data_IF_989947903316
#
_entry.id   IF_989947903316
#
_cell.length_a   1.000
_cell.length_b   1.000
_cell.length_c   1.000
_cell.angle_alpha   90.00
_cell.angle_beta   90.00
_cell.angle_gamma   90.00
#
_symmetry.space_group_name_H-M   'P 1'
#
loop_
_entity.id
_entity.type
_entity.pdbx_description
1 polymer ?
#
# COMPACT_ATOMS: atom_id res chain seq x y z
N UNK A 1 -37.64 -59.39 17.27
CA UNK A 1 -36.66 -58.91 17.67
C UNK A 1 -36.27 -58.76 16.27
N UNK A 2 -36.95 -57.14 15.90
CA UNK A 2 -36.21 -55.97 14.56
C UNK A 2 -35.27 -55.81 14.59
N UNK A 3 -34.24 -56.27 14.12
CA UNK A 3 -32.99 -55.11 13.66
C UNK A 3 -33.01 -53.79 12.61
N UNK A 4 -32.66 -52.66 13.30
CA UNK A 4 -32.81 -51.68 12.59
C UNK A 4 -31.54 -51.26 12.38
N UNK A 5 -30.77 -51.35 11.53
CA UNK A 5 -29.81 -51.04 10.55
C UNK A 5 -29.65 -49.21 10.28
N UNK A 6 -29.08 -48.49 11.12
CA UNK A 6 -28.96 -47.45 10.96
C UNK A 6 -27.76 -46.84 9.85
N UNK A 7 -28.35 -46.62 8.60
CA UNK A 7 -27.40 -46.40 7.23
C UNK A 7 -26.95 -44.80 8.31
N UNK A 8 -25.91 -44.38 8.29
CA UNK A 8 -25.24 -43.11 8.58
C UNK A 8 -24.78 -42.68 7.11
N UNK A 9 -25.39 -42.03 6.25
CA UNK A 9 -24.87 -41.40 5.11
C UNK A 9 -23.95 -39.98 5.84
N UNK A 10 -23.00 -40.23 5.32
CA UNK A 10 -21.86 -39.10 5.96
C UNK A 10 -21.83 -38.25 4.49
N UNK A 11 -22.36 -37.00 4.51
CA UNK A 11 -22.51 -36.40 3.51
C UNK A 11 -21.10 -35.61 3.53
N UNK A 12 -20.09 -36.03 2.60
CA UNK A 12 -18.50 -35.32 2.42
C UNK A 12 -19.32 -33.76 1.22
N UNK A 13 -19.39 -33.14 2.16
CA UNK A 13 -19.21 -31.58 1.52
C UNK A 13 -17.84 -31.31 0.79
N UNK A 14 -18.25 -31.26 -0.29
CA UNK A 14 -17.10 -30.99 -1.36
C UNK A 14 -16.87 -29.19 -0.92
N UNK A 15 -16.65 -28.38 -0.79
CA UNK A 15 -16.06 -27.76 -0.65
C UNK A 15 -15.47 -27.73 -2.01
N UNK A 16 -16.16 -27.00 -2.99
CA UNK A 16 -15.47 -26.56 -4.11
C UNK A 16 -14.36 -25.33 -3.70
N UNK A 17 -13.25 -25.69 -3.71
CA UNK A 17 -12.31 -24.31 -3.94
C UNK A 17 -12.45 -23.82 -5.17
N UNK A 18 -12.57 -22.39 -5.25
CA UNK A 18 -12.84 -21.81 -6.56
C UNK A 18 -12.08 -21.82 -7.06
N UNK A 19 -11.58 -22.26 -8.52
CA UNK A 19 -10.74 -22.84 -9.41
C UNK A 19 -10.73 -21.17 -9.96
N UNK A 20 -9.97 -20.27 -9.82
CA UNK A 20 -9.88 -19.07 -10.78
C UNK A 20 -9.33 -18.98 -12.09
N UNK A 21 -9.19 -20.60 -12.92
CA UNK A 21 -8.49 -20.79 -14.34
C UNK A 21 -9.89 -20.48 -14.72
N UNK A 22 -11.22 -20.97 -14.10
CA UNK A 22 -12.14 -21.64 -15.09
C UNK A 22 -13.13 -20.14 -14.65
N UNK A 23 -13.13 -19.04 -14.12
CA UNK A 23 -13.68 -17.86 -14.25
C UNK A 23 -14.10 -17.66 -15.27
N UNK A 24 -15.31 -17.38 -15.77
CA UNK A 24 -15.99 -16.32 -17.01
C UNK A 24 -14.79 -15.22 -17.58
N UNK A 25 -14.26 -14.51 -16.41
CA UNK A 25 -13.34 -13.26 -17.09
C UNK A 25 -11.62 -13.68 -16.59
N UNK A 26 -11.49 -14.94 -16.90
CA UNK A 26 -9.71 -15.59 -16.59
C UNK A 26 -9.63 -15.73 -18.12
N UNK A 27 -9.94 -15.75 -18.83
CA UNK A 27 -9.40 -16.56 -20.36
C UNK A 27 -8.71 -14.80 -20.95
N UNK A 28 -9.35 -13.59 -20.75
CA UNK A 28 -9.27 -12.31 -21.19
C UNK A 28 -7.68 -11.93 -20.55
N UNK A 29 -7.38 -12.42 -19.27
CA UNK A 29 -6.34 -12.08 -18.47
C UNK A 29 -4.81 -13.08 -18.65
N UNK A 30 -5.39 -14.46 -19.09
CA UNK A 30 -5.16 -15.61 -19.58
C UNK A 30 -4.26 -15.52 -20.84
N UNK A 31 -5.14 -14.87 -21.86
CA UNK A 31 -4.24 -14.43 -23.46
C UNK A 31 -3.47 -13.36 -23.33
N UNK A 32 -3.72 -11.92 -22.36
CA UNK A 32 -3.33 -11.01 -22.54
C UNK A 32 -1.54 -11.63 -22.39
N UNK A 33 -1.55 -12.60 -20.51
CA UNK A 33 -0.04 -12.76 -19.91
C UNK A 33 0.22 -13.73 -21.30
N UNK A 34 0.14 -14.75 -21.73
CA UNK A 34 0.59 -15.53 -23.10
C UNK A 34 0.88 -14.59 -24.25
N UNK A 35 0.08 -13.71 -25.01
CA UNK A 35 0.28 -13.51 -26.06
C UNK A 35 1.02 -12.61 -25.54
N UNK A 36 0.81 -11.26 -25.06
CA UNK A 36 1.28 -10.30 -24.52
C UNK A 36 2.76 -10.05 -24.15
N UNK A 37 2.93 -10.99 -22.45
CA UNK A 37 3.98 -10.94 -22.10
C UNK A 37 4.58 -12.26 -21.87
N UNK A 38 4.43 -13.22 -22.89
CA UNK A 38 5.20 -14.31 -23.02
C UNK A 38 4.96 -15.55 -22.18
N UNK A 39 4.36 -15.62 -21.40
CA UNK A 39 4.04 -16.44 -20.25
C UNK A 39 3.22 -18.07 -21.05
N UNK A 40 3.92 -19.25 -20.26
CA UNK A 40 3.53 -20.31 -20.89
C UNK A 40 1.80 -20.56 -20.53
N UNK A 41 0.88 -20.85 -21.33
CA UNK A 41 -0.74 -20.97 -20.54
C UNK A 41 -0.46 -22.05 -19.29
N UNK A 42 0.06 -23.08 -19.42
CA UNK A 42 -0.07 -23.86 -18.50
C UNK A 42 0.25 -23.26 -17.01
N UNK A 43 1.22 -22.85 -17.46
CA UNK A 43 1.79 -22.25 -15.81
C UNK A 43 0.85 -21.16 -15.01
N UNK A 44 0.23 -20.23 -16.04
CA UNK A 44 -1.12 -19.11 -15.88
C UNK A 44 -2.02 -19.89 -15.04
N UNK A 45 -2.25 -21.19 -15.89
CA UNK A 45 -3.53 -21.76 -15.68
C UNK A 45 -2.97 -22.53 -14.09
N UNK A 46 -1.76 -23.20 -13.91
CA UNK A 46 -1.90 -23.37 -12.50
C UNK A 46 -1.68 -22.56 -11.79
N UNK A 47 -0.94 -21.35 -11.47
CA UNK A 47 -1.12 -20.44 -10.62
C UNK A 47 -2.66 -19.74 -10.30
N UNK A 48 -3.66 -19.86 -11.12
CA UNK A 48 -4.90 -19.08 -10.91
C UNK A 48 -5.55 -20.46 -9.63
N UNK A 49 -5.28 -21.43 -10.86
CA UNK A 49 -5.79 -22.99 -9.42
C UNK A 49 -5.40 -22.94 -8.44
N UNK A 50 -4.12 -22.59 -8.23
CA UNK A 50 -4.02 -22.74 -6.81
C UNK A 50 -4.04 -21.42 -5.90
N UNK A 51 -4.90 -20.64 -6.46
CA UNK A 51 -5.29 -19.30 -5.67
C UNK A 51 -6.63 -19.43 -5.07
N UNK A 52 -6.69 -19.22 -3.58
CA UNK A 52 -7.73 -19.44 -2.48
C UNK A 52 -8.90 -18.05 -2.59
N UNK A 53 -9.44 -18.20 -2.97
CA UNK A 53 -10.65 -17.22 -2.62
C UNK A 53 -10.78 -16.92 -0.89
N UNK A 54 -11.07 -15.41 -0.65
CA UNK A 54 -10.54 -15.08 0.38
C UNK A 54 -11.84 -14.12 0.53
N UNK A 55 -12.97 -14.22 1.40
CA UNK A 55 -13.93 -13.24 1.52
C UNK A 55 -13.95 -12.21 2.32
N UNK A 56 -13.21 -12.43 3.78
CA UNK A 56 -11.93 -11.37 4.16
C UNK A 56 -12.38 -10.46 3.98
N UNK A 57 -11.55 -10.57 2.10
CA UNK A 57 -10.87 -9.20 1.64
C UNK A 57 -11.70 -8.77 0.94
N UNK A 58 -12.63 -8.98 0.55
CA UNK A 58 -13.49 -8.12 0.15
C UNK A 58 -14.35 -7.69 1.09
N UNK A 59 -14.57 -7.73 2.08
CA UNK A 59 -15.30 -6.97 3.33
C UNK A 59 -14.00 -5.81 3.64
N UNK A 60 -12.79 -6.22 3.90
CA UNK A 60 -11.92 -5.50 4.54
C UNK A 60 -11.91 -4.22 3.19
N UNK A 61 -11.51 -4.81 1.69
CA UNK A 61 -11.88 -3.51 0.94
C UNK A 61 -13.03 -2.98 0.97
N UNK A 62 -14.18 -3.28 1.34
CA UNK A 62 -15.01 -2.45 0.95
C UNK A 62 -15.32 -1.15 2.15
N UNK A 63 -14.61 -1.54 3.15
CA UNK A 63 -14.69 -0.62 4.43
C UNK A 63 -13.23 -0.18 4.83
N UNK A 64 -12.27 0.69 4.70
CA UNK A 64 -11.41 1.16 4.87
C UNK A 64 -11.35 2.13 5.67
N UNK A 65 -10.17 1.87 6.59
CA UNK A 65 -9.98 2.49 8.13
C UNK A 65 -10.35 4.60 7.40
N UNK A 66 -9.53 4.74 6.24
CA UNK A 66 -9.18 5.88 6.00
C UNK A 66 -10.88 6.94 5.37
N UNK A 67 -11.73 5.78 4.81
CA UNK A 67 -12.90 6.36 4.67
C UNK A 67 -14.30 6.35 6.07
N UNK A 68 -14.14 5.30 7.02
CA UNK A 68 -14.86 4.97 8.10
C UNK A 68 -14.18 5.70 9.72
N UNK A 69 -13.37 6.45 9.54
CA UNK A 69 -12.48 6.42 10.67
C UNK A 69 -12.54 8.18 10.74
N UNK A 70 -13.31 9.05 11.83
CA UNK A 70 -12.70 10.37 12.18
C UNK A 70 -11.16 10.80 11.91
N UNK A 71 -10.21 12.09 11.93
CA UNK A 71 -9.06 12.32 12.42
C UNK A 71 -8.93 12.11 13.56
N UNK A 72 -9.16 12.65 14.51
CA UNK A 72 -9.34 11.65 15.95
C UNK A 72 -8.32 10.09 16.40
N UNK A 73 -9.83 9.59 15.66
CA UNK A 73 -9.30 8.21 15.45
C UNK A 73 -7.94 7.50 15.07
N UNK A 74 -8.23 8.46 13.79
CA UNK A 74 -7.40 7.79 12.97
C UNK A 74 -5.63 8.36 13.24
N UNK A 75 -5.70 9.53 13.57
CA UNK A 75 -4.39 10.11 14.28
C UNK A 75 -3.82 8.79 15.28
N UNK A 76 -5.11 8.32 16.80
CA UNK A 76 -4.80 7.36 17.70
C UNK A 76 -3.70 6.09 17.68
N UNK A 77 -4.33 6.10 15.71
CA UNK A 77 -3.75 4.85 15.05
C UNK A 77 -2.00 4.24 15.11
N UNK A 78 -1.80 5.65 14.90
CA UNK A 78 -0.54 6.23 14.13
C UNK A 78 0.50 6.89 15.12
N UNK A 79 0.04 8.16 15.83
CA UNK A 79 0.77 9.04 16.57
C UNK A 79 0.87 8.14 17.84
N UNK A 80 1.12 6.97 18.45
CA UNK A 80 1.65 6.48 19.49
C UNK A 80 2.99 6.15 20.08
N UNK A 81 3.24 6.93 21.46
CA UNK A 81 4.88 7.00 21.93
C UNK A 81 5.46 5.59 21.64
N UNK A 82 5.40 4.67 21.52
CA UNK A 82 6.00 3.57 21.09
C UNK A 82 6.11 3.77 19.77
N UNK A 83 5.26 3.61 18.33
CA UNK A 83 5.93 3.88 16.91
C UNK A 83 6.97 5.36 17.17
N UNK A 84 6.62 6.48 17.93
CA UNK A 84 7.68 7.25 17.96
C UNK A 84 8.94 7.12 18.24
N UNK A 85 9.15 6.33 19.51
CA UNK A 85 10.44 5.76 19.89
C UNK A 85 10.82 4.58 18.76
N UNK A 86 10.08 3.52 18.53
CA UNK A 86 10.33 2.88 17.51
C UNK A 86 11.37 3.59 16.31
N UNK A 87 10.23 4.88 15.58
CA UNK A 87 10.88 5.45 14.40
C UNK A 87 11.96 6.54 14.48
N UNK A 88 12.45 6.69 15.36
CA UNK A 88 13.68 7.46 16.43
C UNK A 88 14.84 6.70 16.70
N UNK A 89 14.64 5.49 16.70
CA UNK A 89 15.59 4.12 16.88
C UNK A 89 15.90 3.60 15.63
N UNK A 90 14.59 3.46 14.49
CA UNK A 90 14.69 3.05 12.98
C UNK A 90 15.94 4.44 12.32
N UNK A 91 15.44 5.52 12.50
CA UNK A 91 16.48 6.32 12.01
C UNK A 91 18.10 6.61 12.67
N UNK A 92 18.37 6.50 13.62
CA UNK A 92 19.64 6.02 14.20
C UNK A 92 20.06 5.07 13.65
N UNK A 93 19.03 3.62 13.42
CA UNK A 93 20.19 2.13 12.85
C UNK A 93 20.34 2.43 11.13
N UNK A 94 19.40 3.13 10.81
CA UNK A 94 19.55 3.14 9.25
C UNK A 94 20.28 5.07 8.78
N UNK A 95 20.93 5.43 9.23
CA UNK A 95 21.41 7.08 9.42
C UNK A 95 21.76 7.45 7.91
N UNK A 96 22.90 6.67 7.81
CA UNK A 96 23.51 6.26 6.42
C UNK A 96 22.40 6.84 5.39
N UNK A 97 22.50 5.45 5.01
CA UNK A 97 20.94 4.95 4.26
C UNK A 97 19.63 6.28 3.62
N UNK A 98 19.02 6.99 5.62
CA UNK A 98 18.45 7.96 5.39
C UNK A 98 18.91 9.42 4.62
N UNK A 99 20.04 9.29 5.47
CA UNK A 99 21.06 10.60 5.18
C UNK A 99 21.12 10.68 3.15
N UNK A 100 21.75 9.48 2.95
CA UNK A 100 21.98 9.52 1.47
C UNK A 100 20.30 9.67 0.46
N UNK A 101 19.46 8.97 0.98
CA UNK A 101 18.41 8.86 0.17
C UNK A 101 17.85 10.84 0.41
N UNK A 102 18.06 11.31 1.60
CA UNK A 102 17.43 13.08 1.74
C UNK A 102 18.30 13.40 0.90
N UNK A 103 19.54 13.71 0.84
CA UNK A 103 20.36 14.03 0.11
C UNK A 103 20.13 13.87 -1.86
N UNK A 104 20.04 13.08 -2.07
CA UNK A 104 19.29 12.87 -3.53
C UNK A 104 17.88 12.82 -4.31
N UNK A 105 17.01 12.15 -3.15
CA UNK A 105 15.77 12.35 -3.77
C UNK A 105 15.18 13.88 -3.09
N UNK A 106 16.11 14.45 -2.27
CA UNK A 106 15.02 15.44 -1.33
C UNK A 106 14.04 15.27 -0.86
N UNK A 107 13.99 13.96 0.01
CA UNK A 107 12.64 13.90 1.05
C UNK A 107 13.44 13.53 2.40
N UNK A 108 13.04 14.18 3.13
CA UNK A 108 13.72 14.17 4.75
C UNK A 108 13.52 12.50 5.04
N UNK A 109 14.31 12.48 5.83
CA UNK A 109 14.31 11.10 6.25
C UNK A 109 13.77 10.80 7.61
N UNK A 110 12.77 11.90 7.87
CA UNK A 110 12.18 11.75 8.97
C UNK A 110 10.33 11.47 8.44
N UNK A 111 10.24 11.83 6.98
CA UNK A 111 9.02 11.39 6.15
C UNK A 111 9.21 9.88 5.71
N UNK A 112 9.98 9.82 5.07
CA UNK A 112 10.56 8.25 4.64
C UNK A 112 10.03 7.38 5.97
N UNK A 113 11.34 7.58 7.31
CA UNK A 113 11.04 7.05 8.48
C UNK A 113 9.33 6.91 8.67
N UNK A 114 8.29 7.73 8.61
CA UNK A 114 6.94 8.14 9.21
C UNK A 114 6.09 7.03 8.19
N UNK A 115 6.48 6.97 6.63
CA UNK A 115 5.75 6.48 5.84
C UNK A 115 5.95 4.36 6.49
N UNK A 116 7.52 4.21 6.50
CA UNK A 116 7.77 2.71 7.21
C UNK A 116 6.94 3.11 8.27
N UNK A 117 7.11 3.79 9.18
CA UNK A 117 6.32 3.58 10.42
C UNK A 117 4.78 3.23 10.35
N UNK A 118 3.53 3.89 9.31
CA UNK A 118 2.52 4.08 8.88
C UNK A 118 2.06 2.92 8.32
N UNK A 119 3.33 2.06 7.01
CA UNK A 119 2.55 0.96 6.14
C UNK A 119 2.84 -0.42 7.74
N UNK A 120 4.10 -0.56 7.57
CA UNK A 120 4.67 -1.58 8.38
C UNK A 120 4.91 -2.06 9.32
N UNK A 121 4.69 -0.50 10.25
CA UNK A 121 5.39 -0.41 11.63
C UNK A 121 6.93 -0.74 11.65
N UNK A 122 7.87 -0.35 10.69
CA UNK A 122 9.09 -0.74 10.37
C UNK A 122 9.50 -1.94 10.17
N UNK A 123 8.79 -2.72 9.25
CA UNK A 123 8.54 -3.92 8.87
C UNK A 123 8.23 -4.89 10.00
N UNK A 124 7.45 -4.11 10.98
CA UNK A 124 6.83 -5.34 11.98
C UNK A 124 5.65 -6.10 11.51
N UNK A 125 5.05 -5.67 10.58
CA UNK A 125 3.62 -6.04 10.23
C UNK A 125 3.96 -5.69 8.53
N UNK A 126 4.27 -6.27 7.38
CA UNK A 126 4.32 -6.82 6.05
C UNK A 126 3.12 -6.88 5.49
N UNK A 127 2.18 -7.76 6.22
CA UNK A 127 1.23 -8.69 5.76
C UNK A 127 1.29 -10.19 5.81
N UNK A 128 -0.04 -10.62 6.09
CA UNK A 128 0.47 -12.32 6.23
C UNK A 128 -0.31 -13.08 5.10
N UNK A 129 -1.24 -12.40 4.09
CA UNK A 129 -2.13 -12.90 3.08
C UNK A 129 -1.04 -13.20 1.83
N UNK A 130 -1.39 -14.40 0.99
CA UNK A 130 -0.81 -14.70 -0.02
C UNK A 130 -0.99 -13.66 -0.87
N UNK A 131 -0.11 -13.23 -1.63
CA UNK A 131 -0.36 -11.93 -2.84
C UNK A 131 -1.23 -12.40 -3.91
N UNK A 132 -1.35 -13.61 -4.39
CA UNK A 132 -1.60 -14.31 -5.43
C UNK A 132 -3.13 -14.96 -4.97
N UNK A 133 -3.88 -15.14 -3.85
CA UNK A 133 -5.15 -14.70 -3.57
C UNK A 133 -5.39 -12.99 -3.01
N UNK A 134 -4.91 -12.51 -2.34
CA UNK A 134 -5.59 -11.29 -2.76
C UNK A 134 -6.12 -10.70 -4.22
N UNK A 135 -5.03 -11.05 -4.93
CA UNK A 135 -5.08 -9.73 -6.40
C UNK A 135 -6.38 -11.04 -7.14
N UNK A 136 -6.17 -12.67 -7.01
CA UNK A 136 -7.38 -13.12 -7.80
C UNK A 136 -8.54 -12.80 -6.96
N UNK A 137 -8.84 -13.19 -5.44
CA UNK A 137 -10.56 -12.69 -4.97
C UNK A 137 -10.71 -11.23 -5.55
N UNK A 138 -9.89 -10.54 -5.27
CA UNK A 138 -10.51 -9.01 -5.50
C UNK A 138 -10.14 -8.64 -7.09
N UNK A 139 -9.68 -8.98 -8.11
CA UNK A 139 -9.62 -9.44 -9.44
C UNK A 139 -10.69 -9.91 -9.86
N UNK A 140 -11.52 -10.71 -9.57
CA UNK A 140 -12.30 -11.96 -10.34
C UNK A 140 -13.76 -11.26 -8.97
N UNK A 141 -13.79 -11.54 -7.94
CA UNK A 141 -15.20 -11.33 -7.39
C UNK A 141 -15.13 -9.58 -6.33
N UNK A 142 -14.47 -8.78 -6.79
CA UNK A 142 -15.00 -7.34 -6.03
C UNK A 142 -15.77 -6.49 -7.48
N UNK A 143 -16.88 -6.37 -7.31
CA UNK A 143 -17.83 -5.72 -7.95
C UNK A 143 -17.57 -4.25 -8.58
N UNK A 144 -16.60 -3.86 -7.63
CA UNK A 144 -16.12 -2.23 -8.21
C UNK A 144 -15.02 -1.81 -8.86
N UNK A 145 -14.24 -2.96 -8.28
CA UNK A 145 -12.67 -2.41 -8.44
C UNK A 145 -11.86 -3.73 -9.40
N UNK A 146 -12.85 -4.79 -9.90
CA UNK A 146 -12.22 -6.15 -10.21
C UNK A 146 -11.13 -5.83 -11.43
N UNK A 147 -11.26 -4.77 -12.30
CA UNK A 147 -10.37 -4.45 -13.49
C UNK A 147 -9.15 -3.70 -13.11
N UNK A 148 -9.13 -2.98 -12.12
CA UNK A 148 -8.02 -3.03 -11.62
C UNK A 148 -6.89 -3.57 -10.90
N UNK A 149 -8.04 -4.48 -9.85
CA UNK A 149 -7.08 -5.61 -9.29
C UNK A 149 -6.56 -6.83 -10.24
N UNK A 150 -7.39 -7.15 -11.34
CA UNK A 150 -6.71 -7.66 -12.55
C UNK A 150 -5.31 -7.21 -13.36
N UNK A 151 -5.78 -5.61 -13.29
CA UNK A 151 -4.12 -5.14 -13.98
C UNK A 151 -2.80 -5.53 -12.69
N UNK A 152 -3.11 -5.56 -11.36
CA UNK A 152 -2.45 -5.65 -10.57
C UNK A 152 -2.02 -7.06 -10.82
N UNK A 153 -2.87 -8.29 -11.20
CA UNK A 153 -2.19 -9.23 -10.80
C UNK A 153 -1.38 -9.16 -11.98
N UNK A 154 -1.66 -9.20 -13.30
CA UNK A 154 -0.69 -9.21 -14.05
C UNK A 154 0.86 -8.52 -13.91
N UNK A 155 0.17 -7.44 -13.12
CA UNK A 155 1.54 -6.41 -12.73
C UNK A 155 2.54 -7.53 -11.72
N UNK A 156 1.93 -8.36 -11.22
CA UNK A 156 2.50 -9.37 -9.84
C UNK A 156 2.84 -10.84 -10.69
N UNK A 157 2.47 -11.50 -11.81
CA UNK A 157 3.59 -12.34 -12.73
C UNK A 157 4.36 -11.82 -13.24
N UNK A 158 4.25 -10.26 -13.82
CA UNK A 158 5.82 -9.60 -14.23
C UNK A 158 6.62 -9.11 -13.31
N UNK A 159 6.45 -9.15 -12.33
CA UNK A 159 6.92 -8.60 -11.15
C UNK A 159 7.95 -9.93 -10.62
N UNK A 160 7.26 -11.00 -10.18
CA UNK A 160 8.04 -12.53 -9.92
C UNK A 160 8.44 -12.93 -11.08
N UNK A 161 8.78 -12.62 -12.12
CA UNK A 161 9.41 -13.33 -13.07
C UNK A 161 10.77 -12.30 -13.28
N UNK A 162 10.32 -10.69 -13.10
CA UNK A 162 11.38 -9.88 -12.95
C UNK A 162 12.31 -10.16 -12.24
N UNK A 163 11.62 -10.45 -10.72
CA UNK A 163 12.58 -10.44 -9.58
C UNK A 163 13.05 -11.86 -8.90
N UNK A 164 13.08 -12.61 -9.86
CA UNK A 164 12.83 -14.07 -9.29
C UNK A 164 12.16 -14.72 -8.08
N UNK A 165 11.17 -14.20 -7.93
CA UNK A 165 10.09 -13.91 -6.41
C UNK A 165 9.01 -15.02 -6.56
N UNK A 166 8.55 -15.76 -5.48
CA UNK A 166 8.02 -17.12 -5.76
C UNK A 166 6.17 -16.59 -5.50
N UNK A 167 5.99 -16.69 -6.67
CA UNK A 167 4.28 -15.69 -6.71
C UNK A 167 3.63 -16.99 -5.91
N UNK A 168 3.68 -17.96 -5.58
CA UNK A 168 2.91 -19.06 -4.69
C UNK A 168 3.01 -18.85 -3.35
N UNK A 169 4.29 -18.25 -2.49
CA UNK A 169 4.59 -18.01 -1.24
C UNK A 169 4.38 -16.79 -1.11
N UNK A 170 4.71 -15.69 -1.99
CA UNK A 170 5.14 -14.52 -1.51
C UNK A 170 3.45 -13.87 -0.96
N UNK A 171 3.99 -13.14 0.34
CA UNK A 171 2.65 -12.31 1.35
C UNK A 171 3.15 -11.19 1.57
N UNK A 172 1.32 -10.49 1.41
CA UNK A 172 1.58 -8.80 1.41
C UNK A 172 0.20 -8.70 2.23
N UNK A 173 -0.31 -7.27 2.11
CA UNK A 173 -1.77 -6.87 2.71
C UNK A 173 -2.65 -7.66 2.13
N UNK A 174 -4.18 -7.42 2.41
CA UNK A 174 -5.34 -8.16 1.87
C UNK A 174 -6.05 -7.83 1.03
N UNK A 175 -4.80 -6.32 0.13
CA UNK A 175 -4.85 -5.78 -1.23
C UNK A 175 -3.93 -6.00 -1.77
N UNK A 176 -2.82 -6.59 -1.46
CA UNK A 176 -1.72 -7.23 -2.46
C UNK A 176 -0.46 -6.50 -2.41
N UNK A 177 -0.42 -5.20 -1.43
CA UNK A 177 0.46 -4.66 -0.85
C UNK A 177 1.72 -5.24 -0.56
N UNK A 178 2.91 -4.67 -0.78
CA UNK A 178 4.19 -5.55 -0.26
C UNK A 178 5.03 -4.99 0.37
N UNK A 179 5.76 -5.67 1.54
CA UNK A 179 7.29 -5.66 1.77
C UNK A 179 7.34 -4.35 2.38
N UNK A 180 8.06 -3.88 2.99
CA UNK A 180 8.61 -2.48 4.23
C UNK A 180 8.01 -1.33 3.65
N UNK A 181 7.57 -1.15 2.32
CA UNK A 181 6.95 0.27 1.65
C UNK A 181 5.41 0.11 1.28
N UNK A 182 4.94 -1.97 1.42
CA UNK A 182 3.48 -1.81 1.21
C UNK A 182 3.10 -0.96 -0.14
N UNK A 183 4.17 -1.56 -1.27
CA UNK A 183 4.16 -1.45 -2.75
C UNK A 183 3.01 -2.64 -2.95
N UNK A 184 2.14 -1.96 -3.97
CA UNK A 184 1.35 -2.80 -5.08
C UNK A 184 1.95 -2.97 -6.24
N UNK A 185 1.63 -4.32 -7.19
CA UNK A 185 2.59 -4.49 -7.67
C UNK A 185 3.01 -3.74 -9.21
N UNK A 186 2.29 -2.71 -9.62
CA UNK A 186 2.68 -2.12 -10.41
C UNK A 186 3.43 -0.75 -9.96
N UNK A 187 3.40 -0.60 -8.48
CA UNK A 187 4.05 0.35 -8.28
C UNK A 187 5.57 -0.14 -7.60
N UNK A 188 5.43 -1.16 -7.39
CA UNK A 188 6.98 -1.90 -6.91
C UNK A 188 7.80 -2.04 -8.47
N UNK A 189 7.12 -2.25 -9.34
CA UNK A 189 7.70 -2.36 -10.75
C UNK A 189 8.30 -0.84 -11.21
N UNK A 190 7.69 -0.06 -11.07
CA UNK A 190 7.66 0.92 -11.19
C UNK A 190 8.61 2.87 -10.64
N UNK A 191 8.99 1.77 -9.06
CA UNK A 191 9.29 3.06 -8.25
C UNK A 191 10.75 2.01 -7.27
N UNK A 192 10.12 0.52 -6.90
CA UNK A 192 11.04 0.20 -6.51
C UNK A 192 12.78 0.50 -6.84
N UNK A 193 13.84 0.53 -6.56
CA UNK A 193 14.97 0.72 -6.53
C UNK A 193 15.67 -0.45 -5.99
N UNK A 194 16.92 -1.08 -6.57
CA UNK A 194 18.21 -1.59 -5.57
C UNK A 194 18.98 -0.72 -5.03
N UNK A 195 18.81 -0.09 -3.98
CA UNK A 195 19.67 1.09 -3.19
C UNK A 195 20.51 0.95 -2.59
N UNK A 196 20.91 -0.82 -1.86
CA UNK A 196 22.33 -1.03 -1.98
C UNK A 196 23.36 -1.43 -2.41
N UNK A 197 22.68 -1.80 -3.67
CA UNK A 197 23.43 -1.89 -4.94
C UNK A 197 23.87 -3.45 -4.94
N UNK A 198 23.50 -4.09 -4.74
CA UNK A 198 23.39 -5.86 -4.41
C UNK A 198 23.17 -6.37 -5.66
N UNK A 199 22.57 -5.50 -6.44
CA UNK A 199 21.63 -6.58 -7.91
C UNK A 199 20.43 -7.00 -7.87
N UNK A 200 19.91 -6.89 -6.68
CA UNK A 200 18.23 -7.29 -6.84
C UNK A 200 17.65 -6.02 -6.08
N UNK A 201 16.16 -5.85 -6.25
CA UNK A 201 15.48 -4.96 -5.86
C UNK A 201 14.36 -5.98 -4.62
N UNK A 202 14.98 -5.52 -3.40
CA UNK A 202 13.95 -6.57 -2.29
C UNK A 202 13.66 -5.94 -1.18
N UNK A 203 12.32 -5.37 -1.62
CA UNK A 203 11.30 -4.87 -0.61
C UNK A 203 11.12 -5.87 0.74
N UNK A 204 11.36 -6.96 0.61
CA UNK A 204 10.76 -8.10 1.69
C UNK A 204 11.75 -7.69 2.89
N UNK A 205 13.09 -7.94 2.16
CA UNK A 205 14.61 -8.48 3.72
C UNK A 205 15.59 -7.12 3.41
N UNK A 206 15.47 -5.81 2.36
CA UNK A 206 16.22 -4.93 1.96
C UNK A 206 15.81 -3.43 2.94
N UNK A 207 15.66 -3.07 3.82
CA UNK A 207 15.50 -1.89 4.37
C UNK A 207 16.33 -0.56 3.53
N UNK A 208 17.26 -1.02 3.31
CA UNK A 208 17.92 -0.16 2.02
C UNK A 208 17.07 0.41 0.92
N UNK A 209 17.00 -0.39 0.13
CA UNK A 209 15.79 -0.70 -0.96
C UNK A 209 13.97 -0.26 -0.70
N UNK A 210 13.79 -0.84 0.42
CA UNK A 210 12.55 0.43 0.90
C UNK A 210 12.92 1.73 1.45
N UNK A 211 13.77 2.34 1.70
CA UNK A 211 14.48 3.62 2.15
C UNK A 211 14.34 4.32 0.60
N UNK A 212 14.92 3.72 -0.18
CA UNK A 212 14.98 4.18 -1.54
C UNK A 212 13.80 4.58 -2.50
N UNK A 213 13.72 3.39 -2.09
CA UNK A 213 12.05 3.31 -3.30
C UNK A 213 10.77 4.05 -2.79
N UNK A 214 10.71 4.27 -1.26
CA UNK A 214 9.92 5.49 -0.78
C UNK A 214 10.39 6.38 -1.31
N UNK A 215 11.68 7.28 -1.63
CA UNK A 215 12.53 8.15 -1.26
C UNK A 215 12.10 8.78 -2.84
N UNK A 216 12.59 7.84 -3.80
CA UNK A 216 12.24 7.59 -5.01
C UNK A 216 10.46 7.72 -5.36
N UNK A 217 9.65 7.14 -4.81
CA UNK A 217 8.74 7.39 -5.64
C UNK A 217 7.94 8.57 -5.02
N UNK A 218 8.02 9.38 -4.11
CA UNK A 218 7.77 10.52 -3.37
C UNK A 218 8.48 11.45 -4.51
N UNK A 219 9.71 11.60 -5.18
CA UNK A 219 10.63 12.26 -5.96
C UNK A 219 9.34 11.85 -7.03
N UNK A 220 9.22 11.11 -7.96
CA UNK A 220 8.57 10.87 -8.82
C UNK A 220 6.94 11.06 -9.11
N UNK A 221 6.69 11.38 -8.11
CA UNK A 221 5.26 12.05 -7.72
C UNK A 221 5.36 13.27 -7.11
N UNK A 222 6.39 14.47 -7.69
CA UNK A 222 6.38 16.12 -7.29
C UNK A 222 7.23 16.45 -6.20
N UNK A 223 7.64 15.49 -5.36
CA UNK A 223 8.55 15.47 -4.35
C UNK A 223 9.16 16.92 -4.51
N UNK A 224 9.21 18.47 -3.35
CA UNK A 224 9.94 19.47 -3.71
C UNK A 224 10.58 19.48 -2.78
N UNK A 225 12.08 19.26 -2.90
CA UNK A 225 12.88 19.83 -1.87
C UNK A 225 12.81 21.48 -1.15
N UNK A 226 12.64 21.47 0.17
CA UNK A 226 12.51 22.35 0.91
C UNK A 226 11.25 23.23 1.00
N UNK A 227 10.17 22.29 0.27
CA UNK A 227 8.96 22.80 -0.15
C UNK A 227 8.08 22.19 1.58
N UNK A 228 7.13 22.94 1.39
CA UNK A 228 6.24 22.66 3.27
C UNK A 228 5.29 21.38 2.39
N UNK A 229 5.07 20.26 3.91
CA UNK A 229 3.88 19.36 3.42
C UNK A 229 2.71 20.21 3.29
N UNK A 230 2.50 21.10 4.72
CA UNK A 230 1.45 22.00 5.64
C UNK A 230 1.21 23.23 5.90
N UNK A 231 0.83 24.06 5.38
CA UNK A 231 0.82 25.17 6.41
C UNK A 231 -0.64 25.33 7.16
N UNK A 232 0.20 25.36 8.47
CA UNK A 232 -1.35 25.54 9.54
C UNK A 232 -2.23 27.12 8.92
N UNK A 233 -3.78 27.19 8.90
CA UNK A 233 -3.92 28.44 8.83
C UNK A 233 -5.15 28.71 9.66
N UNK A 234 -5.52 29.90 10.10
CA UNK A 234 -6.69 30.05 11.48
C UNK A 234 -8.15 30.88 10.06
N UNK A 235 -8.93 30.58 10.78
CA UNK A 235 -10.02 31.10 10.20
C UNK A 235 -10.01 32.39 9.64
N UNK A 236 -9.61 33.42 10.00
CA UNK A 236 -9.38 35.01 9.53
C UNK A 236 -8.30 35.11 8.82
N UNK A 237 -7.48 34.26 8.93
CA UNK A 237 -6.51 34.33 7.52
C UNK A 237 -6.57 33.46 5.91
N UNK A 238 -7.73 32.52 6.39
CA UNK A 238 -7.62 31.87 4.70
C UNK A 238 -8.19 32.79 3.95
N UNK A 239 -8.88 33.66 4.29
CA UNK A 239 -9.07 34.69 2.46
C UNK A 239 -7.92 35.52 1.90
N UNK A 240 -6.82 35.11 2.76
CA UNK A 240 -5.34 36.10 2.25
C UNK A 240 -4.98 35.05 1.24
N UNK A 241 -5.11 33.53 1.50
CA UNK A 241 -4.76 32.34 1.03
C UNK A 241 -5.46 32.40 -0.57
N UNK A 242 -6.78 32.61 -0.21
CA UNK A 242 -7.31 33.13 -1.39
C UNK A 242 -6.92 34.05 -2.40
N UNK A 243 -6.14 33.85 -3.19
CA UNK A 243 -5.97 35.45 -4.63
C UNK A 243 -6.46 34.17 -5.75
N UNK A 244 -7.73 35.23 -6.33
CA UNK A 244 -8.61 34.61 -7.16
C UNK A 244 -7.68 34.03 -8.48
N UNK A 245 -6.42 34.51 -8.68
CA UNK A 245 -5.29 34.64 -10.20
C UNK A 245 -4.37 34.08 -9.97
N UNK A 246 -4.00 33.21 -8.80
CA UNK A 246 -3.03 32.51 -9.12
C UNK A 246 -3.79 30.82 -9.17
N UNK A 247 -3.35 30.24 -9.91
CA UNK A 247 -3.93 28.90 -10.51
C UNK A 247 -4.51 27.87 -9.06
N UNK A 248 -5.62 27.94 -9.01
CA UNK A 248 -5.98 27.34 -7.90
C UNK A 248 -5.88 25.63 -7.78
N UNK A 249 -4.72 25.28 -8.56
CA UNK A 249 -4.51 23.99 -8.44
C UNK A 249 -3.37 23.47 -7.42
N UNK A 250 -2.67 24.60 -7.18
CA UNK A 250 -1.90 24.61 -6.28
C UNK A 250 -1.88 24.24 -4.40
N UNK A 251 -2.83 24.48 -4.75
CA UNK A 251 -3.40 24.48 -2.93
C UNK A 251 -4.21 23.52 -2.40
N UNK A 252 -4.41 22.93 -1.51
CA UNK A 252 -5.09 21.35 -1.09
C UNK A 252 -5.78 22.34 0.17
N UNK A 253 -7.16 22.82 0.35
CA UNK A 253 -7.92 23.49 1.48
C UNK A 253 -8.21 21.97 2.36
N UNK A 254 -7.58 21.91 3.30
CA UNK A 254 -7.65 20.66 4.67
C UNK A 254 -8.66 21.13 5.89
N UNK A 255 -9.45 20.57 6.24
CA UNK A 255 -10.07 21.07 7.32
C UNK A 255 -10.46 19.25 8.34
N UNK A 256 -9.66 18.98 9.54
CA UNK A 256 -9.79 17.98 10.27
C UNK A 256 -10.55 18.59 11.44
N UNK A 257 -10.93 17.66 11.97
CA UNK A 257 -11.77 18.06 13.89
C UNK A 257 -10.88 17.02 14.93
N UNK A 258 -10.41 17.75 15.71
CA UNK A 258 -9.49 17.15 16.85
C UNK A 258 -9.74 17.71 17.80
N UNK A 259 -10.54 16.67 18.82
CA UNK A 259 -10.92 16.71 20.08
C UNK A 259 -12.41 18.16 19.93
N UNK A 260 -13.01 18.04 19.07
CA UNK A 260 -14.56 19.10 18.49
C UNK A 260 -13.65 20.34 18.00
N UNK A 261 -12.97 20.34 17.93
CA UNK A 261 -12.20 22.02 17.50
C UNK A 261 -11.82 21.58 15.65
N UNK A 262 -12.04 22.64 14.98
CA UNK A 262 -11.61 22.12 13.86
C UNK A 262 -10.08 22.87 13.44
N UNK A 263 -9.50 22.02 12.54
CA UNK A 263 -8.12 22.46 12.66
C UNK A 263 -7.87 22.80 11.21
N UNK A 264 -7.49 23.87 10.24
CA UNK A 264 -7.44 24.18 8.89
C UNK A 264 -6.08 24.19 8.75
N UNK A 265 -5.55 23.56 7.50
CA UNK A 265 -4.69 23.54 6.69
C UNK A 265 -4.34 23.51 5.19
N UNK A 266 -3.20 24.21 4.67
CA UNK A 266 -3.11 24.90 3.29
C UNK A 266 -1.94 23.32 3.16
N UNK A 267 -2.45 22.52 2.47
CA UNK A 267 -1.55 21.30 1.89
C UNK A 267 -0.67 21.53 0.57
N UNK A 268 0.41 21.38 0.26
CA UNK A 268 0.92 21.52 -0.85
C UNK A 268 1.57 20.83 -1.43
N UNK A 269 2.68 20.68 -2.57
CA UNK A 269 3.02 19.91 -3.31
C UNK A 269 3.19 18.06 -2.80
N UNK A 270 4.08 18.73 -1.80
CA UNK A 270 4.67 17.40 -1.01
C UNK A 270 3.41 16.76 0.03
N UNK A 271 2.57 17.36 0.49
CA UNK A 271 1.14 16.74 0.83
C UNK A 271 0.34 15.61 -0.21
N UNK A 272 0.54 16.35 -1.42
CA UNK A 272 -0.20 15.78 -2.29
C UNK A 272 0.91 14.52 -2.85
N UNK A 273 2.32 14.78 -2.64
CA UNK A 273 3.16 13.31 -3.25
C UNK A 273 2.64 12.77 -1.97
N UNK A 274 2.70 12.83 -1.05
CA UNK A 274 2.11 12.05 0.46
C UNK A 274 1.01 11.19 0.20
N UNK A 275 -0.37 11.88 -0.60
CA UNK A 275 -1.77 11.34 -0.62
C UNK A 275 -1.65 10.83 -1.62
N UNK A 276 -0.60 10.14 -2.32
CA UNK A 276 -0.35 9.91 -3.99
C UNK A 276 -0.24 8.41 -3.62
N UNK A 277 0.67 7.71 -2.15
CA UNK A 277 0.71 6.84 -1.42
C UNK A 277 0.01 6.08 -1.30
N UNK A 278 -1.54 6.40 -0.40
CA UNK A 278 -2.65 6.06 -0.06
C UNK A 278 -3.56 7.33 -0.48
N UNK A 279 -4.29 6.99 -1.60
CA UNK A 279 -5.15 8.26 -1.90
C UNK A 279 -6.04 8.71 -0.76
N UNK A 280 -5.90 8.93 0.65
CA UNK A 280 -6.37 9.55 1.86
C UNK A 280 -5.76 11.11 2.46
N UNK A 281 -6.33 11.77 2.71
CA UNK A 281 -6.18 12.88 3.02
C UNK A 281 -5.56 12.60 4.88
N UNK A 282 -6.46 11.96 5.59
CA UNK A 282 -6.33 11.56 6.95
C UNK A 282 -4.28 10.92 6.93
N UNK A 283 -4.39 9.79 5.95
CA UNK A 283 -3.13 9.25 5.66
C UNK A 283 -1.63 9.86 5.52
N UNK A 284 -1.92 10.99 4.91
CA UNK A 284 -1.24 12.35 4.31
C UNK A 284 -0.48 12.93 5.90
N UNK A 285 -2.25 13.42 6.71
CA UNK A 285 -1.98 13.79 7.25
C UNK A 285 -1.23 13.13 9.09
N UNK A 286 -1.63 12.03 9.27
CA UNK A 286 -0.51 10.98 9.37
C UNK A 286 0.88 11.05 9.38
N UNK A 287 1.00 10.55 8.22
CA UNK A 287 2.68 10.47 7.86
C UNK A 287 3.38 12.09 8.06
N UNK A 288 2.67 13.01 7.77
CA UNK A 288 3.39 14.77 8.22
C UNK A 288 3.15 14.64 9.38
N UNK A 289 2.05 13.98 10.37
CA UNK A 289 2.48 14.53 12.00
C UNK A 289 3.28 13.39 13.10
N UNK A 290 3.75 12.73 12.14
CA UNK A 290 4.82 11.16 12.93
C UNK A 290 6.04 11.67 12.71
N UNK A 291 6.09 12.26 11.31
CA UNK A 291 7.54 12.82 10.99
C UNK A 291 8.05 14.02 11.58
N UNK A 292 6.94 14.53 11.74
CA UNK A 292 6.92 16.46 12.69
C UNK A 292 7.74 15.52 14.34
N UNK A 293 7.18 14.45 14.60
CA UNK A 293 6.89 13.96 16.35
C UNK A 293 8.73 13.42 15.98
N UNK A 294 9.35 13.13 15.00
CA UNK A 294 10.59 12.34 15.30
C UNK A 294 11.63 13.19 15.17
N UNK A 295 11.22 14.79 15.00
CA UNK A 295 11.99 15.69 14.80
C UNK A 295 12.53 16.31 16.26
N UNK A 296 11.54 15.86 17.07
CA UNK A 296 11.53 16.75 18.23
C UNK A 296 12.50 15.72 19.42
#
# INVERSE_FOLDING_TARGET
>A
MKNLLFITALTFSFFLEADYSTHKDSQMLIDELVNEYGFEESYVIEVLQSAKRRDEMLKKVANPAEKTKTWDDYKTIFIKKKRIKDGKKFIKENINTLERAEAEFGVPKEIITAILGVETNFGGNMGSFRVIDSLTTLGFDDPRRSKFFRSELIQFFLLTRENDIDILKTKGSYAGAMGYSQFISSSYRAYAIDYDGDGYVDLFNSKEDAIGSIANYLKRHGWKKEGKVVTKVYPNNVRKFYKPHESLTQFIPLTFIEKGKELHFIGDDNFRAIARYNISDVYAMAVYYLAEEFKK
#
